data_IF_033104439527
#
_entry.id   IF_033104439527
#
_cell.length_a   1.000
_cell.length_b   1.000
_cell.length_c   1.000
_cell.angle_alpha   90.00
_cell.angle_beta   90.00
_cell.angle_gamma   90.00
#
_symmetry.space_group_name_H-M   'P 1'
#
loop_
_entity.id
_entity.type
_entity.pdbx_description
1 polymer ?
#
# COMPACT_ATOMS: atom_id res chain seq x y z
N UNK A 1 -34.92 33.48 -9.85
CA UNK A 1 -33.36 33.26 -9.56
C UNK A 1 -33.78 33.27 -8.04
N UNK A 2 -33.91 32.25 -7.04
CA UNK A 2 -33.67 32.38 -5.74
C UNK A 2 -31.83 32.52 -5.08
N UNK A 3 -31.79 33.45 -4.27
CA UNK A 3 -30.88 33.91 -3.65
C UNK A 3 -30.21 33.07 -3.22
N UNK A 4 -29.54 31.93 -2.63
CA UNK A 4 -28.90 31.01 -1.49
C UNK A 4 -28.78 32.30 -0.07
N UNK A 5 -30.03 32.12 0.71
CA UNK A 5 -28.93 32.95 1.63
C UNK A 5 -27.73 32.60 2.52
N UNK A 6 -27.09 33.20 2.87
CA UNK A 6 -26.03 33.10 4.68
C UNK A 6 -26.22 31.77 4.49
N UNK A 7 -27.20 31.66 5.46
CA UNK A 7 -27.37 30.30 6.17
C UNK A 7 -26.94 28.80 5.24
N UNK A 8 -28.13 28.87 4.27
CA UNK A 8 -28.05 27.70 3.26
C UNK A 8 -26.98 27.63 2.67
N UNK A 9 -26.06 28.33 2.29
CA UNK A 9 -24.38 28.61 1.92
C UNK A 9 -23.62 27.94 3.43
N UNK A 10 -23.79 28.51 4.72
CA UNK A 10 -22.86 27.78 5.55
C UNK A 10 -23.40 26.34 5.55
N UNK A 11 -24.40 26.17 5.63
CA UNK A 11 -25.28 25.20 5.51
C UNK A 11 -24.18 24.01 4.84
N UNK A 12 -24.23 24.07 3.40
CA UNK A 12 -24.04 23.40 2.52
C UNK A 12 -22.39 23.27 2.55
N UNK A 13 -21.62 23.92 3.21
CA UNK A 13 -20.38 23.87 3.15
C UNK A 13 -19.93 23.23 4.43
N UNK A 14 -20.19 23.33 5.40
CA UNK A 14 -21.33 22.33 6.38
C UNK A 14 -21.06 21.08 6.54
N UNK A 15 -22.03 20.48 5.63
CA UNK A 15 -22.66 19.45 5.12
C UNK A 15 -20.79 18.81 4.16
N UNK A 16 -20.84 19.54 3.35
CA UNK A 16 -19.35 19.09 2.80
C UNK A 16 -18.15 18.47 2.93
N UNK A 17 -17.85 19.47 4.52
CA UNK A 17 -17.03 19.44 5.36
C UNK A 17 -17.21 18.03 6.08
N UNK A 18 -18.28 17.64 6.52
CA UNK A 18 -18.73 16.60 7.81
C UNK A 18 -18.54 15.29 6.60
N UNK A 19 -19.00 15.32 5.29
CA UNK A 19 -18.77 14.08 4.41
C UNK A 19 -17.23 13.95 4.24
N UNK A 20 -16.27 14.83 3.74
CA UNK A 20 -14.87 14.63 3.91
C UNK A 20 -14.77 13.89 5.15
N UNK A 21 -14.62 14.62 6.33
CA UNK A 21 -14.29 14.34 7.33
C UNK A 21 -14.63 12.60 7.72
N UNK A 22 -15.83 12.30 8.01
CA UNK A 22 -16.17 10.72 8.07
C UNK A 22 -15.84 9.81 6.86
N UNK A 23 -15.66 10.79 5.39
CA UNK A 23 -14.63 9.51 4.57
C UNK A 23 -13.47 9.35 5.30
N UNK A 24 -12.95 10.02 5.95
CA UNK A 24 -11.50 9.74 6.30
C UNK A 24 -11.21 9.34 7.31
N UNK A 25 -12.13 9.06 8.38
CA UNK A 25 -11.74 9.24 9.78
C UNK A 25 -12.76 7.21 10.03
N UNK A 26 -13.80 7.64 9.45
CA UNK A 26 -15.01 6.41 10.18
C UNK A 26 -14.55 5.01 9.69
N UNK A 27 -15.01 3.64 10.00
CA UNK A 27 -14.94 2.54 9.30
C UNK A 27 -16.16 2.26 8.75
N UNK A 28 -16.21 2.32 7.25
CA UNK A 28 -17.39 1.68 6.32
C UNK A 28 -17.67 -0.05 6.17
N UNK A 29 -18.36 -0.47 6.48
CA UNK A 29 -19.16 -1.64 5.68
C UNK A 29 -19.12 -1.36 4.20
N UNK A 30 -19.56 -2.42 3.22
CA UNK A 30 -20.03 -2.52 1.89
C UNK A 30 -20.83 -2.20 1.90
N UNK A 31 -22.13 -2.08 2.58
CA UNK A 31 -23.53 -1.55 2.67
C UNK A 31 -23.49 -0.04 2.91
N UNK A 32 -22.76 0.47 4.11
CA UNK A 32 -22.62 1.60 4.15
C UNK A 32 -21.96 2.41 2.92
N UNK A 33 -20.94 2.26 2.42
CA UNK A 33 -20.43 3.19 1.39
C UNK A 33 -21.52 2.39 0.21
N UNK A 34 -22.07 1.54 -0.61
CA UNK A 34 -23.34 1.54 -1.09
C UNK A 34 -24.22 2.63 -0.93
N UNK A 35 -24.73 2.36 0.41
CA UNK A 35 -25.72 3.77 0.55
C UNK A 35 -25.36 5.15 0.76
N UNK A 36 -23.82 5.70 0.75
CA UNK A 36 -23.17 6.83 1.03
C UNK A 36 -22.60 6.98 -0.29
N UNK A 37 -22.64 5.86 -1.32
CA UNK A 37 -21.35 6.32 -2.66
C UNK A 37 -21.16 7.72 -3.19
N UNK A 38 -22.53 8.75 -3.61
CA UNK A 38 -22.87 9.93 -3.71
C UNK A 38 -22.03 11.17 -3.16
N UNK A 39 -22.70 10.83 -1.85
CA UNK A 39 -21.78 12.06 -0.64
C UNK A 39 -20.54 11.90 -0.30
N UNK A 40 -19.96 10.60 0.06
CA UNK A 40 -18.35 10.10 0.30
C UNK A 40 -17.25 11.02 -0.86
N UNK A 41 -16.18 11.77 -0.24
CA UNK A 41 -15.46 12.00 -0.35
C UNK A 41 -14.09 10.88 -1.00
N UNK A 42 -14.17 10.81 -2.39
CA UNK A 42 -13.38 9.48 -2.86
C UNK A 42 -12.09 9.46 -2.78
N UNK A 43 -11.07 10.34 -2.70
CA UNK A 43 -9.82 10.98 -2.00
C UNK A 43 -9.56 10.26 -0.33
N UNK A 44 -10.26 10.91 0.29
CA UNK A 44 -10.38 9.97 1.59
C UNK A 44 -11.02 8.84 2.14
N UNK A 45 -11.70 8.37 1.14
CA UNK A 45 -12.35 6.92 1.29
C UNK A 45 -10.95 5.95 0.71
N UNK A 46 -10.36 6.68 -0.24
CA UNK A 46 -9.15 5.77 -0.90
C UNK A 46 -8.19 5.51 -0.08
N UNK A 47 -8.12 6.74 0.90
CA UNK A 47 -7.02 6.78 2.01
C UNK A 47 -7.11 5.98 3.41
N UNK A 48 -8.24 5.43 3.64
CA UNK A 48 -8.71 5.14 4.94
C UNK A 48 -8.90 3.89 4.80
N UNK A 49 -7.87 3.57 6.14
CA UNK A 49 -7.38 1.96 6.23
C UNK A 49 -8.55 1.42 6.98
N UNK A 50 -9.38 2.06 7.56
CA UNK A 50 -10.60 1.54 8.51
C UNK A 50 -11.91 0.85 7.73
N UNK A 51 -12.11 1.00 6.27
CA UNK A 51 -12.65 0.65 5.58
C UNK A 51 -12.28 -1.16 5.26
N UNK A 52 -13.48 -1.93 5.19
CA UNK A 52 -13.59 -2.99 4.84
C UNK A 52 -13.88 -3.49 3.52
N UNK A 53 -13.11 -3.37 3.09
CA UNK A 53 -12.93 -3.70 1.34
C UNK A 53 -13.51 -5.18 1.29
N UNK A 54 -14.23 -5.62 0.30
CA UNK A 54 -14.28 -6.81 -0.41
C UNK A 54 -14.13 -6.32 -1.93
N UNK A 55 -13.12 -7.74 -2.50
CA UNK A 55 -13.53 -7.45 -4.09
C UNK A 55 -14.78 -7.46 -4.90
N UNK A 56 -15.29 -7.54 -4.37
CA UNK A 56 -16.36 -6.55 -5.58
C UNK A 56 -16.71 -5.33 -5.18
N UNK A 57 -16.54 -5.25 -3.79
CA UNK A 57 -16.84 -3.94 -3.57
C UNK A 57 -15.66 -2.62 -4.20
N UNK A 58 -14.54 -3.27 -4.74
CA UNK A 58 -13.46 -2.64 -5.03
C UNK A 58 -13.89 -2.49 -7.07
N UNK A 59 -14.06 -3.84 -7.37
CA UNK A 59 -14.98 -3.70 -8.39
C UNK A 59 -15.65 -2.93 -9.11
N UNK A 60 -16.67 -2.90 -8.09
CA UNK A 60 -17.87 -1.65 -7.76
C UNK A 60 -17.79 -0.47 -8.54
N UNK A 61 -16.92 -0.29 -7.42
CA UNK A 61 -16.26 1.29 -7.33
C UNK A 61 -14.62 1.71 -7.94
N UNK A 62 -14.39 0.91 -8.72
CA UNK A 62 -12.92 1.07 -9.43
C UNK A 62 -12.76 2.23 -10.15
N UNK A 63 -13.72 2.91 -10.66
CA UNK A 63 -13.47 4.20 -10.95
C UNK A 63 -13.59 5.49 -10.06
N UNK A 64 -14.25 5.34 -8.76
CA UNK A 64 -14.19 6.64 -8.05
C UNK A 64 -12.89 5.97 -7.30
N UNK A 65 -12.14 5.13 -7.29
CA UNK A 65 -11.18 4.96 -6.06
C UNK A 65 -9.77 5.53 -7.00
N UNK A 66 -9.40 6.86 -5.94
CA UNK A 66 -7.73 6.84 -6.39
C UNK A 66 -6.86 6.02 -5.93
N UNK A 67 -6.54 5.46 -6.94
CA UNK A 67 -5.59 3.84 -7.05
C UNK A 67 -4.25 4.20 -6.00
N UNK A 68 -3.55 5.87 -6.32
CA UNK A 68 -2.34 5.96 -6.01
C UNK A 68 -2.56 6.09 -4.31
N UNK A 69 -3.66 6.43 -3.50
CA UNK A 69 -4.29 6.33 -2.44
C UNK A 69 -4.35 4.98 -1.30
N UNK A 70 -5.30 4.40 -2.40
CA UNK A 70 -5.63 3.37 -2.58
C UNK A 70 -4.40 2.00 -2.18
N UNK A 71 -3.40 2.16 -3.06
CA UNK A 71 -2.42 1.42 -3.31
C UNK A 71 -1.06 1.55 -2.09
N UNK A 72 -1.59 2.68 -1.74
CA UNK A 72 -0.23 2.70 -0.57
C UNK A 72 -1.38 2.41 0.81
N UNK A 73 -2.54 2.69 1.17
CA UNK A 73 -3.45 2.23 2.37
C UNK A 73 -3.81 1.20 2.38
N UNK A 74 -4.70 0.79 1.44
CA UNK A 74 -5.21 -0.91 1.43
C UNK A 74 -5.09 -1.62 2.50
N UNK A 75 -5.60 -2.31 3.11
CA UNK A 75 -5.79 -3.77 4.08
C UNK A 75 -4.81 -4.59 3.19
N UNK A 76 -3.91 -4.85 3.66
CA UNK A 76 -2.79 -5.90 3.53
C UNK A 76 -3.88 -7.33 3.24
N UNK A 77 -4.99 -7.63 3.62
CA UNK A 77 -5.50 -9.17 2.95
C UNK A 77 -6.45 -8.63 1.58
N UNK A 78 -5.86 -7.74 0.83
CA UNK A 78 -6.27 -6.98 -0.52
C UNK A 78 -4.97 -7.55 -1.12
N UNK A 79 -3.55 -7.57 -0.72
CA UNK A 79 -3.00 -7.65 -1.34
C UNK A 79 -2.55 -9.05 -1.79
N UNK A 80 -3.09 -9.36 -2.66
CA UNK A 80 -3.50 -11.01 -3.07
C UNK A 80 -2.85 -11.29 -4.63
N UNK A 81 -2.80 -12.34 -4.87
CA UNK A 81 -2.49 -12.72 -6.39
C UNK A 81 -3.82 -12.28 -6.88
N UNK A 82 -4.97 -12.45 -6.64
CA UNK A 82 -6.34 -12.70 -7.32
C UNK A 82 -6.79 -11.11 -8.07
N UNK A 83 -6.38 -9.98 -6.55
CA UNK A 83 -6.98 -8.59 -6.62
C UNK A 83 -5.45 -7.46 -7.60
N UNK A 84 -4.50 -8.25 -6.89
CA UNK A 84 -3.36 -7.86 -7.68
C UNK A 84 -3.20 -7.97 -9.27
N UNK A 85 -3.56 -8.96 -9.79
CA UNK A 85 -4.16 -9.58 -11.16
C UNK A 85 -5.45 -9.05 -11.92
N UNK A 86 -6.33 -8.99 -10.78
CA UNK A 86 -7.31 -8.33 -11.72
C UNK A 86 -8.01 -6.65 -12.03
N UNK A 87 -6.70 -5.94 -10.97
CA UNK A 87 -6.71 -4.52 -11.22
C UNK A 87 -4.88 -4.20 -11.23
N UNK A 88 -4.71 -4.98 -12.29
CA UNK A 88 -3.12 -4.72 -12.29
C UNK A 88 -2.98 -3.95 -13.35
N UNK A 89 -3.39 -3.02 -13.73
CA UNK A 89 -3.61 -2.20 -14.86
C UNK A 89 -4.02 -1.02 -13.90
N UNK A 90 -4.68 -0.54 -12.97
CA UNK A 90 -4.95 0.47 -11.93
C UNK A 90 -3.99 0.58 -10.65
N UNK A 91 -3.58 -0.31 -10.35
CA UNK A 91 -2.47 0.12 -8.89
C UNK A 91 -1.34 0.28 -9.37
N UNK A 92 -0.88 1.31 -8.17
CA UNK A 92 0.51 1.85 -8.00
C UNK A 92 1.34 1.18 -8.20
N UNK A 93 2.11 0.78 -8.64
CA UNK A 93 3.23 -0.72 -8.32
C UNK A 93 4.24 0.31 -7.37
N UNK A 94 4.65 1.50 -7.43
CA UNK A 94 5.60 2.14 -6.69
C UNK A 94 5.30 1.99 -5.28
N UNK A 95 3.99 2.82 -5.24
CA UNK A 95 3.19 2.85 -3.75
C UNK A 95 3.28 1.10 -3.39
N UNK A 96 2.64 0.21 -4.17
CA UNK A 96 2.40 -1.18 -3.82
C UNK A 96 4.14 -1.83 -3.53
N UNK A 97 4.74 -1.48 -3.74
CA UNK A 97 6.57 -1.97 -3.63
C UNK A 97 7.23 -1.61 -2.41
N UNK A 98 6.39 -0.65 -1.72
CA UNK A 98 6.67 0.04 -0.31
C UNK A 98 5.52 -0.66 0.94
N UNK A 99 4.70 -1.77 0.26
CA UNK A 99 3.67 -2.50 0.90
C UNK A 99 4.75 -3.69 1.52
N UNK A 100 4.16 -4.11 2.68
CA UNK A 100 5.12 -5.11 3.48
C UNK A 100 4.28 -6.25 3.42
N UNK A 101 2.99 -6.31 3.02
CA UNK A 101 2.69 -7.97 2.35
C UNK A 101 2.70 -7.69 0.91
N UNK A 102 3.49 -6.98 0.20
CA UNK A 102 4.09 -7.49 -0.88
C UNK A 102 5.46 -7.76 -1.11
N UNK A 103 6.40 -7.48 -0.35
CA UNK A 103 8.16 -7.16 -0.18
C UNK A 103 8.00 -8.41 0.67
N UNK A 104 7.87 -8.99 1.75
CA UNK A 104 7.87 -9.70 2.45
C UNK A 104 6.97 -11.25 1.94
N UNK A 105 6.00 -10.96 1.01
CA UNK A 105 5.68 -12.10 0.00
C UNK A 105 6.44 -12.79 -0.90
N UNK A 106 7.43 -13.54 -0.55
CA UNK A 106 8.41 -13.85 -2.04
C UNK A 106 7.44 -14.81 -2.73
N UNK A 107 5.98 -15.00 -2.62
CA UNK A 107 5.31 -16.09 -4.02
C UNK A 107 4.93 -14.93 -4.97
N UNK A 108 4.35 -13.71 -4.19
CA UNK A 108 3.80 -12.76 -4.72
C UNK A 108 5.15 -12.11 -5.89
N UNK A 109 6.39 -11.97 -4.65
CA UNK A 109 7.21 -11.03 -5.80
C UNK A 109 7.73 -11.68 -6.85
N UNK A 110 7.88 -13.05 -6.59
CA UNK A 110 8.12 -13.77 -7.81
C UNK A 110 6.88 -13.64 -9.33
N UNK A 111 5.79 -13.60 -9.02
CA UNK A 111 4.86 -13.51 -9.93
C UNK A 111 4.82 -12.30 -10.53
N UNK A 112 5.10 -10.96 -9.76
CA UNK A 112 4.90 -9.62 -10.26
C UNK A 112 6.30 -9.00 -10.34
N UNK A 113 7.18 -9.51 -10.64
CA UNK A 113 8.77 -8.89 -10.69
C UNK A 113 9.23 -8.28 -11.59
N UNK A 114 7.86 -8.52 -13.08
CA UNK A 114 8.04 -7.13 -13.80
C UNK A 114 7.69 -6.07 -13.71
N UNK A 115 6.88 -6.33 -12.88
CA UNK A 115 5.78 -4.73 -11.96
C UNK A 115 5.93 -3.73 -11.01
N UNK A 116 6.45 -4.86 -9.90
CA UNK A 116 7.18 -4.43 -8.91
C UNK A 116 8.19 -3.15 -9.35
N UNK A 117 8.62 -1.70 -8.59
CA UNK A 117 9.80 -1.15 -8.33
C UNK A 117 10.63 -1.68 -6.90
N UNK A 118 11.58 -2.22 -7.47
CA UNK A 118 12.91 -3.16 -6.85
C UNK A 118 13.67 -2.48 -5.96
N UNK A 119 13.72 -0.97 -6.90
CA UNK A 119 14.13 0.38 -6.36
C UNK A 119 13.75 1.18 -4.66
N UNK A 120 12.45 0.78 -4.72
CA UNK A 120 11.92 0.92 -3.45
C UNK A 120 12.20 0.30 -2.74
N UNK A 121 12.05 -1.27 -3.20
CA UNK A 121 11.54 -2.44 -2.37
C UNK A 121 12.69 -2.31 -1.43
N UNK A 122 14.08 -2.53 -2.29
CA UNK A 122 14.99 -2.16 -1.54
C UNK A 122 15.33 -1.09 0.13
N UNK A 123 15.04 -0.28 -0.70
CA UNK A 123 14.82 0.93 0.72
C UNK A 123 13.83 0.26 2.27
N UNK A 124 12.79 -0.63 1.99
CA UNK A 124 12.67 -1.11 3.01
C UNK A 124 13.22 -1.42 4.44
N UNK A 125 13.18 -1.23 5.28
CA UNK A 125 14.11 -1.88 6.55
C UNK A 125 13.49 -3.09 7.15
N UNK A 126 12.50 -3.06 6.72
CA UNK A 126 12.03 -5.02 7.47
C UNK A 126 12.16 -6.07 6.47
N UNK A 127 12.85 -6.05 5.44
CA UNK A 127 12.74 -7.34 4.86
C UNK A 127 13.42 -8.57 5.63
N UNK A 128 12.57 -9.71 5.59
CA UNK A 128 12.85 -10.82 5.75
C UNK A 128 14.17 -11.13 5.61
N UNK A 129 14.56 -12.09 6.27
CA UNK A 129 16.04 -12.45 5.50
C UNK A 129 16.97 -12.12 4.55
N UNK A 130 17.06 -10.64 5.07
CA UNK A 130 17.95 -10.15 3.66
C UNK A 130 18.83 -10.99 2.99
N UNK A 131 19.83 -11.46 3.31
CA UNK A 131 20.79 -11.90 2.76
C UNK A 131 20.32 -13.25 1.64
N UNK A 132 19.21 -14.35 1.94
CA UNK A 132 18.34 -14.52 1.55
C UNK A 132 17.73 -14.19 0.31
N UNK A 133 17.01 -12.74 0.40
CA UNK A 133 16.30 -12.38 -0.16
C UNK A 133 16.91 -11.80 -1.47
N UNK A 134 18.35 -11.51 -1.28
CA UNK A 134 19.23 -11.01 -1.78
C UNK A 134 19.29 -11.95 -3.05
N UNK A 135 19.84 -13.19 -2.41
CA UNK A 135 20.68 -14.08 -2.97
C UNK A 135 19.44 -14.60 -4.22
N UNK A 136 18.28 -14.68 -3.96
CA UNK A 136 16.99 -14.90 -4.19
C UNK A 136 16.40 -14.03 -5.77
N UNK A 137 16.35 -12.87 -5.36
CA UNK A 137 15.90 -11.97 -5.91
C UNK A 137 16.78 -10.59 -6.61
N UNK A 138 18.48 -11.20 -6.61
CA UNK A 138 19.46 -10.17 -7.12
C UNK A 138 19.20 -9.69 -8.81
N UNK A 139 18.57 -10.53 -9.76
CA UNK A 139 18.59 -10.54 -10.79
C UNK A 139 17.94 -9.49 -10.96
N UNK A 140 16.85 -8.98 -10.38
CA UNK A 140 16.13 -7.84 -10.60
C UNK A 140 16.23 -6.42 -9.79
N UNK A 141 17.29 -6.59 -8.78
CA UNK A 141 18.06 -5.79 -7.88
C UNK A 141 18.74 -4.66 -8.98
N UNK A 142 18.55 -3.41 -8.90
CA UNK A 142 19.05 -2.24 -9.41
C UNK A 142 20.72 -1.92 -8.12
N UNK A 143 21.83 -2.46 -8.97
CA UNK A 143 22.70 -2.76 -8.32
C UNK A 143 23.63 -1.29 -7.92
N UNK A 144 23.12 -0.49 -8.54
CA UNK A 144 23.52 0.96 -8.60
C UNK A 144 22.82 1.75 -7.11
N UNK A 145 21.60 1.21 -6.41
CA UNK A 145 21.60 1.25 -5.52
C UNK A 145 21.26 0.71 -4.50
N UNK A 146 22.19 -0.55 -4.64
CA UNK A 146 22.17 -1.75 -3.17
C UNK A 146 22.74 -0.68 -2.03
N UNK A 147 24.20 -0.39 -2.32
CA UNK A 147 24.92 0.16 -1.17
C UNK A 147 24.24 1.22 -0.36
N UNK A 148 23.49 2.07 -0.97
CA UNK A 148 22.79 2.98 -0.12
C UNK A 148 21.67 2.22 0.36
N UNK A 149 20.96 1.15 0.26
CA UNK A 149 19.99 0.58 0.64
C UNK A 149 19.64 -0.35 2.30
N UNK A 150 18.63 -0.02 2.56
CA UNK A 150 17.99 -0.39 4.06
C UNK A 150 18.37 -2.30 3.68
N UNK A 151 18.54 -2.57 2.53
CA UNK A 151 18.59 -4.57 2.19
C UNK A 151 20.09 -4.22 2.62
N UNK A 152 20.88 -3.52 1.96
CA UNK A 152 22.66 -3.41 2.44
C UNK A 152 22.83 -3.32 3.79
N UNK A 153 22.33 -2.38 4.54
CA UNK A 153 22.43 -2.24 5.96
C UNK A 153 22.41 -3.09 6.24
N UNK A 154 20.73 -4.03 6.45
CA UNK A 154 20.19 -5.62 6.75
C UNK A 154 21.41 -6.76 6.77
N UNK A 155 22.32 -6.72 5.68
CA UNK A 155 23.02 -7.45 5.08
C UNK A 155 24.15 -7.48 6.07
N UNK A 156 24.89 -6.35 5.94
CA UNK A 156 25.80 -6.37 6.67
C UNK A 156 25.65 -6.36 8.35
N UNK A 157 24.66 -5.79 8.80
CA UNK A 157 24.53 -6.10 9.99
C UNK A 157 24.29 -7.97 10.08
N UNK A 158 23.51 -8.50 9.41
CA UNK A 158 23.49 -10.11 9.78
C UNK A 158 24.76 -11.12 9.58
N UNK A 159 25.73 -10.05 8.76
CA UNK A 159 26.94 -10.79 8.68
C UNK A 159 27.70 -10.29 9.90
N UNK A 160 27.65 -9.18 10.15
CA UNK A 160 28.47 -8.79 11.27
C UNK A 160 28.13 -9.63 13.06
N UNK A 161 26.88 -10.14 12.83
CA UNK A 161 26.30 -11.32 13.81
C UNK A 161 27.01 -12.22 13.60
N UNK A 162 27.09 -12.64 12.81
CA UNK A 162 27.91 -14.28 12.34
C UNK A 162 29.33 -14.01 12.43
N UNK A 163 30.09 -12.73 12.29
CA UNK A 163 31.72 -12.98 12.78
C UNK A 163 31.58 -12.98 13.42
N UNK A 164 30.60 -12.16 14.42
CA UNK A 164 31.16 -12.03 15.88
C UNK A 164 30.75 -13.48 17.01
N UNK A 165 29.85 -14.34 16.18
CA UNK A 165 29.50 -15.79 16.64
C UNK A 165 30.37 -16.78 16.57
N UNK A 166 31.33 -16.45 14.73
CA UNK A 166 32.62 -16.92 14.71
C UNK A 166 33.59 -16.88 15.58
N UNK A 167 33.98 -15.61 16.06
CA UNK A 167 34.67 -15.64 16.91
C UNK A 167 34.33 -15.89 18.33
N UNK A 168 33.85 -16.13 18.54
CA UNK A 168 33.38 -16.51 20.18
C UNK A 168 33.43 -18.53 20.23
N UNK A 169 33.04 -18.49 19.39
CA UNK A 169 33.22 -20.60 18.88
C UNK A 169 31.87 -20.78 19.34
N UNK A 170 30.97 -19.79 18.98
CA UNK A 170 29.51 -20.43 18.97
C UNK A 170 29.11 -20.85 16.87
N UNK A 171 29.05 -21.65 16.81
CA UNK A 171 28.93 -22.06 15.42
C UNK A 171 26.98 -22.20 15.46
#
# INVERSE_FOLDING_TARGET
>A
MESMTNNDFLNSVLESEAWKEVSSRESFSMEMIEKFADKLDWEEVSGNQSILWTVDGISKYANKIHWEDFSNSCPDNIITETTLNKFSGKWDWKCLSNRDALYNNWSLLEKFADKVNWGEIITNWNIEKPVEFFARFQQYIPMSKLQDSSLWRAMVEARSKKIMQEAIGIN
#
